data_IF_024311148089
#
_entry.id   IF_024311148089
#
_cell.length_a   1.000
_cell.length_b   1.000
_cell.length_c   1.000
_cell.angle_alpha   90.00
_cell.angle_beta   90.00
_cell.angle_gamma   90.00
#
_symmetry.space_group_name_H-M   'P 1'
#
loop_
_entity.id
_entity.type
_entity.pdbx_description
1 polymer ?
#
# COMPACT_ATOMS: atom_id res chain seq x y z
N UNK A 1 -4.07 4.70 -6.58
CA UNK A 1 -4.90 3.64 -6.16
C UNK A 1 -5.87 3.54 -6.59
N UNK A 2 -7.15 2.98 -6.35
CA UNK A 2 -8.44 3.46 -6.64
C UNK A 2 -9.07 4.24 -4.97
N UNK A 3 -9.82 5.17 -5.50
CA UNK A 3 -10.38 5.93 -6.88
C UNK A 3 -9.33 6.50 -7.21
N UNK A 4 -9.41 6.17 -8.80
CA UNK A 4 -8.33 7.24 -10.15
C UNK A 4 -8.96 8.41 -10.28
N UNK A 5 -8.50 9.31 -10.44
CA UNK A 5 -8.92 10.91 -11.17
C UNK A 5 -9.55 10.28 -12.65
N UNK A 6 -8.68 9.86 -13.18
CA UNK A 6 -8.84 9.23 -14.43
C UNK A 6 -9.64 8.35 -14.64
N UNK A 7 -9.60 7.58 -14.21
CA UNK A 7 -11.00 6.54 -14.44
C UNK A 7 -12.48 6.97 -13.87
N UNK A 8 -12.42 8.18 -12.89
CA UNK A 8 -13.64 8.86 -12.60
C UNK A 8 -14.02 9.42 -13.30
N UNK A 9 -13.10 10.62 -13.99
CA UNK A 9 -13.47 11.67 -15.30
C UNK A 9 -14.67 10.59 -15.76
N UNK A 10 -13.38 9.38 -16.55
CA UNK A 10 -13.92 8.52 -17.53
C UNK A 10 -15.23 8.15 -17.01
N UNK A 11 -15.42 7.82 -15.96
CA UNK A 11 -16.92 7.22 -15.36
C UNK A 11 -18.35 7.92 -15.79
N UNK A 12 -17.63 9.08 -15.70
CA UNK A 12 -19.25 10.15 -15.67
C UNK A 12 -19.02 10.77 -16.90
N UNK A 13 -17.90 10.37 -18.44
CA UNK A 13 -18.34 10.82 -19.50
C UNK A 13 -18.99 9.81 -20.48
N UNK A 14 -18.55 8.52 -19.86
CA UNK A 14 -19.31 7.35 -20.39
C UNK A 14 -19.53 6.02 -19.76
N UNK A 15 -20.12 5.13 -20.18
CA UNK A 15 -20.51 3.68 -19.30
C UNK A 15 -18.95 3.19 -19.87
N UNK A 16 -18.55 2.71 -18.33
CA UNK A 16 -17.28 1.74 -18.20
C UNK A 16 -17.84 0.34 -17.88
N UNK A 17 -17.04 -0.40 -17.93
CA UNK A 17 -16.51 -1.76 -17.16
C UNK A 17 -14.76 -1.92 -16.96
N UNK A 18 -15.32 -2.46 -15.80
CA UNK A 18 -13.63 -2.99 -14.89
C UNK A 18 -13.87 -4.38 -14.94
N UNK A 19 -13.05 -5.23 -15.52
CA UNK A 19 -12.72 -6.57 -15.62
C UNK A 19 -12.36 -7.28 -14.48
N UNK A 20 -13.19 -8.21 -13.52
CA UNK A 20 -12.59 -8.67 -12.30
C UNK A 20 -11.44 -9.83 -12.74
N UNK A 21 -10.06 -9.59 -11.85
CA UNK A 21 -9.31 -10.69 -12.18
C UNK A 21 -9.87 -12.28 -11.01
N UNK A 22 -9.72 -13.45 -12.02
CA UNK A 22 -9.92 -14.33 -11.04
C UNK A 22 -8.64 -14.79 -10.49
N UNK A 23 -9.41 -16.04 -9.65
CA UNK A 23 -8.80 -16.04 -8.04
C UNK A 23 -7.10 -16.88 -8.56
N UNK A 24 -7.03 -17.73 -9.88
CA UNK A 24 -5.67 -18.15 -10.24
C UNK A 24 -4.52 -16.87 -10.48
N UNK A 25 -5.13 -16.15 -11.62
CA UNK A 25 -4.30 -15.10 -12.14
C UNK A 25 -4.04 -14.16 -10.69
N UNK A 26 -4.91 -14.28 -9.61
CA UNK A 26 -4.94 -13.08 -8.53
C UNK A 26 -3.29 -13.73 -7.64
N UNK A 27 -3.39 -15.29 -7.22
CA UNK A 27 -2.50 -16.24 -6.69
C UNK A 27 -1.40 -16.13 -7.51
N UNK A 28 -1.15 -15.90 -8.86
CA UNK A 28 -0.22 -15.47 -9.70
C UNK A 28 0.81 -14.49 -9.47
N UNK A 29 0.26 -13.47 -9.15
CA UNK A 29 0.89 -12.38 -9.21
C UNK A 29 1.11 -12.15 -7.98
N UNK A 30 0.54 -12.09 -7.00
CA UNK A 30 0.99 -12.34 -5.31
C UNK A 30 2.08 -13.03 -5.13
N UNK A 31 2.16 -14.46 -5.49
CA UNK A 31 2.91 -15.59 -5.42
C UNK A 31 4.02 -15.16 -5.83
N UNK A 32 4.42 -14.47 -7.15
CA UNK A 32 5.76 -14.13 -8.37
C UNK A 32 6.20 -13.13 -8.44
N UNK A 33 5.22 -12.01 -7.38
CA UNK A 33 5.72 -10.38 -7.58
C UNK A 33 5.90 -9.96 -6.15
N UNK A 34 6.82 -9.71 -5.29
CA UNK A 34 7.01 -8.77 -3.81
C UNK A 34 5.92 -7.23 -4.34
N UNK A 35 5.20 -7.41 -2.94
CA UNK A 35 4.76 -5.89 -2.68
C UNK A 35 3.39 -5.78 -3.84
N UNK A 36 2.78 -6.92 -4.43
CA UNK A 36 1.49 -7.08 -4.99
C UNK A 36 0.65 -8.27 -3.94
N UNK A 37 -0.61 -7.50 -3.68
CA UNK A 37 -1.56 -8.55 -3.07
C UNK A 37 -2.79 -8.06 -3.32
N UNK A 38 -3.65 -9.24 -2.51
CA UNK A 38 -5.19 -9.51 -3.09
C UNK A 38 -6.03 -8.04 -3.02
N UNK A 39 -6.91 -7.49 -3.73
CA UNK A 39 -7.45 -6.18 -3.06
C UNK A 39 -8.91 -6.28 -3.71
N UNK A 40 -9.90 -5.54 -3.27
CA UNK A 40 -10.55 -5.35 -3.84
C UNK A 40 -10.96 -3.98 -4.52
N UNK A 41 -11.68 -3.50 -6.06
CA UNK A 41 -12.81 -2.40 -5.84
C UNK A 41 -13.94 -2.47 -5.26
N UNK A 42 -14.26 -1.57 -4.61
CA UNK A 42 -15.76 -1.44 -3.61
C UNK A 42 -16.34 -1.31 -4.76
N UNK A 43 -18.19 -1.17 -4.69
CA UNK A 43 -18.76 -0.96 -5.37
C UNK A 43 -19.21 0.09 -5.11
N UNK A 44 -19.60 1.32 -5.92
CA UNK A 44 -19.87 2.45 -5.91
C UNK A 44 -18.82 3.55 -5.86
N UNK A 45 -17.43 2.73 -5.98
CA UNK A 45 -15.91 3.42 -6.09
C UNK A 45 -16.11 4.50 -7.25
N UNK A 46 -16.89 3.89 -8.72
CA UNK A 46 -16.59 4.55 -9.94
C UNK A 46 -18.15 4.28 -10.51
N UNK A 47 -18.57 5.84 -11.46
CA UNK A 47 -19.94 5.68 -11.65
C UNK A 47 -20.59 4.18 -12.40
N UNK A 48 -21.48 3.42 -12.51
CA UNK A 48 -21.69 2.50 -13.15
C UNK A 48 -20.92 1.24 -12.39
N UNK A 49 -20.60 1.20 -11.78
CA UNK A 49 -19.64 -0.04 -10.91
C UNK A 49 -20.66 -0.41 -9.48
N UNK A 50 -21.47 -1.30 -10.14
CA UNK A 50 -22.27 -1.30 -8.19
C UNK A 50 -22.19 -2.70 -7.34
N UNK A 51 -20.93 -3.68 -8.09
CA UNK A 51 -20.19 -5.05 -7.53
C UNK A 51 -18.63 -5.07 -7.19
N UNK A 52 -19.12 -5.40 -6.20
CA UNK A 52 -17.32 -6.06 -5.74
C UNK A 52 -16.28 -6.32 -6.85
N UNK A 53 -14.97 -5.99 -7.04
CA UNK A 53 -14.49 -6.13 -8.15
C UNK A 53 -13.06 -6.65 -7.40
N UNK A 54 -12.92 -7.81 -7.64
CA UNK A 54 -11.49 -9.10 -7.36
C UNK A 54 -10.79 -8.16 -8.18
N UNK A 55 -9.21 -8.12 -7.91
CA UNK A 55 -7.90 -7.63 -8.47
C UNK A 55 -6.91 -7.24 -7.42
N UNK A 56 -5.46 -7.09 -7.89
CA UNK A 56 -4.73 -6.57 -7.25
C UNK A 56 -4.54 -5.33 -7.27
N UNK A 57 -3.50 -4.91 -6.21
CA UNK A 57 -2.88 -3.84 -5.28
C UNK A 57 -1.68 -3.59 -5.45
N UNK A 58 -0.44 -2.54 -5.85
CA UNK A 58 0.52 -3.05 -5.33
C UNK A 58 0.99 -1.73 -4.24
N UNK A 59 1.46 -2.03 -3.60
CA UNK A 59 1.77 -1.28 -1.98
C UNK A 59 2.68 -0.27 -2.42
N UNK A 60 2.93 1.23 -2.31
CA UNK A 60 3.73 2.43 -2.33
C UNK A 60 4.62 1.97 -1.42
N UNK A 61 5.09 2.60 -1.62
CA UNK A 61 6.97 2.39 -0.24
C UNK A 61 7.30 3.56 -0.40
N UNK A 62 7.57 4.09 0.75
CA UNK A 62 8.60 5.25 0.73
C UNK A 62 9.93 4.71 0.57
N UNK A 63 10.92 4.85 0.21
CA UNK A 63 12.33 4.82 -0.10
C UNK A 63 13.06 6.03 0.21
N UNK A 64 14.57 5.62 1.62
CA UNK A 64 15.11 6.45 2.14
C UNK A 64 16.32 6.07 1.76
N UNK A 65 17.51 7.26 1.52
CA UNK A 65 19.12 6.74 1.53
C UNK A 65 19.64 5.79 2.74
N UNK A 66 20.25 4.84 1.77
CA UNK A 66 20.72 3.75 3.31
C UNK A 66 21.89 4.99 4.44
N UNK A 67 22.34 6.14 3.82
CA UNK A 67 23.35 7.27 4.83
C UNK A 67 22.21 7.56 5.13
N UNK A 68 21.28 7.94 5.29
CA UNK A 68 20.35 8.95 6.35
C UNK A 68 20.34 8.12 7.47
N UNK A 69 20.28 9.09 8.37
CA UNK A 69 20.45 8.86 9.78
C UNK A 69 19.44 8.33 10.25
N UNK A 70 19.11 7.21 11.12
CA UNK A 70 18.58 6.25 11.35
C UNK A 70 17.37 7.39 12.31
N UNK A 71 18.09 8.38 13.21
CA UNK A 71 16.38 8.80 14.12
C UNK A 71 15.70 9.51 13.37
N UNK A 72 16.47 10.73 12.43
CA UNK A 72 15.73 10.83 11.02
C UNK A 72 14.66 10.05 10.44
N UNK A 73 15.20 8.42 10.22
CA UNK A 73 14.19 8.05 9.62
C UNK A 73 13.13 7.12 10.29
N UNK A 74 13.54 6.98 11.69
CA UNK A 74 12.38 6.54 12.75
C UNK A 74 11.83 7.70 12.72
N UNK A 75 11.62 9.07 13.21
CA UNK A 75 10.76 9.97 13.09
C UNK A 75 10.10 10.01 11.80
N UNK A 76 10.32 9.99 10.63
CA UNK A 76 9.43 9.64 9.92
C UNK A 76 8.47 8.73 9.62
N UNK A 77 9.46 7.48 10.00
CA UNK A 77 8.20 6.40 9.48
C UNK A 77 7.08 6.12 10.74
N UNK A 78 7.46 6.95 11.96
CA UNK A 78 6.65 7.21 13.07
C UNK A 78 5.57 8.37 12.65
N UNK A 79 5.74 9.40 11.95
CA UNK A 79 4.60 10.66 11.15
C UNK A 79 3.78 9.63 10.11
N UNK A 80 3.81 8.53 9.74
CA UNK A 80 3.11 8.13 8.44
C UNK A 80 2.16 7.31 9.62
N UNK A 81 2.28 6.69 10.58
CA UNK A 81 1.46 5.99 11.42
C UNK A 81 0.75 6.94 12.32
N UNK A 82 1.43 8.49 12.35
CA UNK A 82 0.38 9.38 13.61
C UNK A 82 -1.51 9.25 12.41
N UNK A 83 -2.33 9.47 13.57
CA UNK A 83 -3.38 9.72 13.15
C UNK A 83 -4.01 10.73 12.79
N UNK A 84 -3.45 12.02 13.16
CA UNK A 84 -3.73 13.48 12.67
C UNK A 84 -2.49 13.72 10.96
N UNK A 85 -1.90 12.21 10.72
CA UNK A 85 -1.06 12.89 9.75
C UNK A 85 -1.82 13.49 8.45
N UNK A 86 -1.04 14.62 8.37
CA UNK A 86 -1.73 15.08 6.89
C UNK A 86 -2.28 14.88 5.53
N UNK A 87 -1.21 14.06 5.92
CA UNK A 87 -0.09 12.73 4.71
C UNK A 87 -1.45 12.13 4.02
N UNK A 88 -1.98 11.23 5.29
CA UNK A 88 -3.42 10.57 5.49
C UNK A 88 -4.54 10.84 4.92
N UNK A 89 -4.68 12.18 5.18
CA UNK A 89 -6.02 13.10 4.72
C UNK A 89 -6.08 13.20 3.25
N UNK A 90 -4.72 13.47 2.63
CA UNK A 90 -4.52 13.47 1.22
C UNK A 90 -4.29 12.02 0.59
N UNK A 91 -4.06 11.22 1.06
CA UNK A 91 -3.77 9.98 0.58
C UNK A 91 -4.98 9.18 1.17
N UNK A 92 -5.88 8.67 0.15
CA UNK A 92 -7.28 8.28 0.25
C UNK A 92 -7.47 6.40 0.97
N UNK A 93 -6.00 6.07 0.10
CA UNK A 93 -5.48 4.47 -0.01
C UNK A 93 -4.41 4.47 1.31
N UNK A 94 -3.95 5.41 1.93
CA UNK A 94 -2.67 5.21 3.16
C UNK A 94 -3.62 4.31 4.25
N UNK A 95 -2.89 2.80 3.96
CA UNK A 95 -3.40 2.14 5.70
C UNK A 95 -2.64 1.91 6.44
N UNK A 96 -3.06 2.20 7.84
CA UNK A 96 -2.32 2.25 8.81
C UNK A 96 -1.90 1.03 9.73
N UNK A 97 -2.08 -0.17 8.97
CA UNK A 97 -1.56 -1.67 9.19
C UNK A 97 0.10 -1.53 9.57
N UNK A 98 0.73 -1.63 10.46
CA UNK A 98 1.92 -2.15 10.50
C UNK A 98 2.19 -3.19 9.88
N UNK A 99 1.09 -4.27 10.04
CA UNK A 99 1.38 -5.78 9.58
C UNK A 99 1.63 -5.46 7.91
N UNK A 100 0.33 -4.72 7.39
CA UNK A 100 0.35 -4.37 6.00
C UNK A 100 1.78 -4.01 5.61
N UNK A 101 1.89 -3.00 6.52
CA UNK A 101 3.34 -2.03 6.15
C UNK A 101 4.79 -2.47 5.89
N UNK A 102 4.92 -3.95 6.57
CA UNK A 102 5.87 -4.84 6.57
C UNK A 102 5.86 -6.04 6.20
N UNK A 103 4.66 -6.86 5.79
CA UNK A 103 4.66 -7.76 4.79
C UNK A 103 4.63 -7.87 3.50
N UNK A 104 5.79 -8.10 2.33
CA UNK A 104 5.94 -8.56 1.71
C UNK A 104 6.39 -7.27 0.75
N UNK A 105 7.07 -6.48 0.97
CA UNK A 105 7.85 -5.45 1.09
C UNK A 105 8.96 -5.34 0.15
N UNK A 106 9.21 -5.19 -1.13
CA UNK A 106 10.12 -5.65 -2.32
C UNK A 106 11.65 -4.81 -2.47
N UNK A 107 11.78 -4.58 -1.27
CA UNK A 107 13.09 -3.78 -0.52
C UNK A 107 13.14 -4.09 0.64
N UNK A 108 14.91 -3.92 1.06
CA UNK A 108 15.09 -4.14 2.48
C UNK A 108 14.39 -2.71 3.42
N UNK A 109 14.31 -3.26 4.17
CA UNK A 109 14.16 -1.64 5.18
C UNK A 109 15.09 -1.05 5.86
N UNK A 110 15.09 0.31 5.94
CA UNK A 110 16.50 1.06 6.81
C UNK A 110 16.23 1.06 8.29
N UNK A 111 16.85 0.72 8.91
CA UNK A 111 17.67 0.65 9.92
C UNK A 111 16.72 1.66 10.89
N UNK A 112 16.82 2.83 10.75
CA UNK A 112 15.72 3.98 11.60
C UNK A 112 14.19 3.19 11.76
N UNK A 113 13.87 2.47 10.40
CA UNK A 113 12.44 2.12 9.81
C UNK A 113 12.24 1.07 10.77
N UNK A 114 13.56 -0.18 11.20
CA UNK A 114 13.59 -0.91 11.71
C UNK A 114 13.24 -0.98 13.16
N UNK A 115 13.92 0.47 13.40
CA UNK A 115 13.90 0.61 15.07
C UNK A 115 12.34 0.88 15.34
N UNK A 116 11.79 2.07 14.59
CA UNK A 116 10.69 2.44 15.25
C UNK A 116 9.68 1.07 14.96
N UNK A 117 9.64 0.01 14.17
CA UNK A 117 8.64 -1.03 13.72
C UNK A 117 9.21 -2.00 15.22
N UNK A 118 10.09 -2.73 15.67
CA UNK A 118 10.67 -3.08 16.58
C UNK A 118 9.51 -1.91 17.93
N UNK A 119 10.12 -0.71 18.09
CA UNK A 119 9.53 -0.31 18.98
C UNK A 119 8.10 -0.04 19.31
N UNK A 120 7.48 -0.37 18.43
CA UNK A 120 5.66 -1.09 17.86
C UNK A 120 5.60 -1.88 18.83
N UNK A 121 6.18 -3.04 18.41
CA UNK A 121 5.93 -4.86 18.64
C UNK A 121 5.45 -5.31 17.22
N UNK A 122 6.39 -4.83 16.04
CA UNK A 122 6.22 -5.51 14.58
C UNK A 122 7.94 -5.80 14.34
N UNK A 123 7.77 -6.93 14.62
CA UNK A 123 9.12 -7.98 13.81
C UNK A 123 9.85 -7.42 12.87
N UNK A 124 11.02 -7.36 12.21
CA UNK A 124 11.70 -6.97 11.20
C UNK A 124 12.15 -8.11 11.23
N UNK A 125 12.21 -9.51 10.46
CA UNK A 125 13.35 -10.11 9.83
C UNK A 125 14.71 -9.49 9.75
N UNK A 126 15.66 -10.56 9.98
CA UNK A 126 16.74 -9.93 9.39
C UNK A 126 17.28 -9.85 8.24
N UNK A 127 16.44 -10.53 7.78
CA UNK A 127 16.61 -11.07 5.79
C UNK A 127 16.21 -9.70 5.11
N UNK A 128 15.18 -8.70 5.77
CA UNK A 128 14.53 -7.69 5.11
C UNK A 128 15.41 -6.20 5.80
N UNK A 129 16.58 -6.49 6.42
CA UNK A 129 17.27 -4.96 6.98
C UNK A 129 18.52 -4.69 6.17
N UNK A 130 19.12 -3.64 5.86
CA UNK A 130 20.27 -3.17 5.27
C UNK A 130 20.59 -2.14 6.70
#
# INVERSE_FOLDING_TARGET
GAPCDVITQLSEEMDIRILPLDDRTISYMTNLYDGYYETVIKAGTYKGIDEDIKTVGVKAVLVASQKMDSDTVADITEMLFEENNQIKKRISFANNDTKFATDNIPCAFHKGAVEYYNSIGTAITEEDQI
#
